data_IF_272879569447
#
_entry.id   IF_272879569447
#
_cell.length_a   1.000
_cell.length_b   1.000
_cell.length_c   1.000
_cell.angle_alpha   90.00
_cell.angle_beta   90.00
_cell.angle_gamma   90.00
#
_symmetry.space_group_name_H-M   'P 1'
#
loop_
_entity.id
_entity.type
_entity.pdbx_description
1 polymer ?
#
# COMPACT_ATOMS: atom_id res chain seq x y z
N UNK A 1 30.22 -25.82 56.13
CA UNK A 1 29.98 -26.24 54.08
C UNK A 1 29.59 -25.40 52.96
N UNK A 2 30.68 -24.66 52.49
CA UNK A 2 30.59 -23.73 51.33
C UNK A 2 30.63 -24.22 50.51
N UNK A 3 30.23 -24.04 49.52
CA UNK A 3 30.61 -24.63 47.94
C UNK A 3 30.18 -23.83 47.11
N UNK A 4 31.28 -23.61 46.32
CA UNK A 4 31.94 -22.05 45.94
C UNK A 4 31.49 -22.17 44.29
N UNK A 5 30.73 -21.44 43.77
CA UNK A 5 30.86 -21.57 41.85
C UNK A 5 31.37 -20.87 41.57
N UNK A 6 32.63 -20.16 40.80
CA UNK A 6 32.72 -19.63 40.21
C UNK A 6 32.83 -19.79 38.76
N UNK A 7 32.08 -19.71 37.88
CA UNK A 7 32.62 -19.93 36.16
C UNK A 7 32.26 -19.14 35.77
N UNK A 8 33.15 -17.70 35.76
CA UNK A 8 33.48 -16.46 34.59
C UNK A 8 33.61 -17.25 33.09
N UNK A 9 32.47 -17.42 32.57
CA UNK A 9 32.45 -17.41 30.88
C UNK A 9 33.04 -16.20 30.38
N UNK A 10 34.39 -15.89 30.23
CA UNK A 10 35.16 -15.32 28.87
C UNK A 10 34.33 -15.70 27.71
N UNK A 11 33.27 -15.37 26.95
CA UNK A 11 33.15 -15.14 26.18
C UNK A 11 34.32 -14.65 25.00
N UNK A 12 34.90 -15.35 24.00
CA UNK A 12 35.96 -14.79 23.08
C UNK A 12 35.41 -13.56 22.38
N UNK A 13 35.87 -12.05 22.38
CA UNK A 13 35.54 -11.21 21.95
C UNK A 13 36.05 -11.39 20.51
N UNK A 14 35.46 -11.73 19.32
CA UNK A 14 36.22 -11.59 18.22
C UNK A 14 36.39 -10.48 17.74
N UNK A 15 37.16 -9.68 16.97
CA UNK A 15 37.71 -8.37 16.76
C UNK A 15 37.02 -8.06 15.26
N UNK A 16 36.06 -6.60 15.33
CA UNK A 16 35.69 -6.14 14.20
C UNK A 16 37.07 -6.53 12.88
N UNK A 17 35.94 -7.19 12.01
CA UNK A 17 36.77 -7.23 10.67
C UNK A 17 36.86 -6.20 9.93
N UNK A 18 37.29 -5.03 9.95
CA UNK A 18 37.59 -4.13 9.37
C UNK A 18 37.77 -4.27 7.58
N UNK A 19 36.73 -4.08 7.27
CA UNK A 19 36.65 -4.15 5.87
C UNK A 19 37.08 -2.75 4.94
N UNK A 20 38.57 -2.88 5.04
CA UNK A 20 38.87 -2.19 3.73
C UNK A 20 38.38 -2.49 2.26
N UNK A 21 37.25 -1.61 1.44
CA UNK A 21 37.19 -1.80 0.17
C UNK A 21 36.84 -0.89 -0.91
N UNK A 22 37.43 0.19 -1.44
CA UNK A 22 36.35 0.72 -2.35
C UNK A 22 36.74 2.24 -2.23
N UNK A 23 37.58 3.26 -2.43
CA UNK A 23 38.57 3.34 -3.72
C UNK A 23 37.41 3.79 -4.57
N UNK A 24 38.07 5.10 -5.17
CA UNK A 24 38.01 5.64 -6.58
C UNK A 24 36.03 6.37 -6.42
N UNK A 25 36.09 7.22 -5.84
CA UNK A 25 34.98 8.26 -6.31
C UNK A 25 35.51 9.20 -7.47
N UNK A 26 35.37 9.14 -8.92
CA UNK A 26 35.76 9.69 -9.77
C UNK A 26 35.59 9.48 -11.26
N UNK A 27 34.08 9.35 -11.46
CA UNK A 27 34.23 9.37 -13.21
C UNK A 27 32.54 10.30 -13.48
N UNK A 28 32.78 11.62 -13.38
CA UNK A 28 32.25 12.45 -14.37
C UNK A 28 31.91 12.22 -15.48
N UNK A 29 30.30 12.24 -16.37
CA UNK A 29 30.39 12.47 -17.63
C UNK A 29 30.39 11.41 -18.68
N UNK A 30 28.76 10.70 -19.42
CA UNK A 30 28.35 11.27 -20.16
C UNK A 30 26.80 10.85 -20.81
N UNK A 31 26.69 11.89 -21.20
CA UNK A 31 25.17 11.94 -22.24
C UNK A 31 23.91 11.44 -22.23
N UNK A 32 23.00 11.86 -21.75
CA UNK A 32 21.54 11.71 -22.44
C UNK A 32 21.09 12.30 -23.55
N UNK A 33 21.19 11.57 -24.76
CA UNK A 33 19.88 11.66 -26.32
C UNK A 33 19.46 11.10 -27.63
N UNK A 34 19.19 9.99 -26.50
CA UNK A 34 18.28 8.91 -27.56
C UNK A 34 17.16 8.79 -26.43
N UNK A 35 16.59 8.93 -25.51
CA UNK A 35 15.41 8.34 -25.21
C UNK A 35 14.42 8.87 -25.92
N UNK A 36 14.22 10.28 -25.93
CA UNK A 36 12.59 10.85 -26.22
C UNK A 36 12.37 10.94 -27.04
N UNK A 37 12.89 9.93 -28.82
CA UNK A 37 12.19 10.30 -30.23
C UNK A 37 11.52 8.60 -29.91
N UNK A 38 11.72 7.93 -29.07
CA UNK A 38 10.62 6.23 -29.03
C UNK A 38 9.69 6.53 -28.48
N UNK A 39 9.58 7.63 -27.07
CA UNK A 39 8.11 7.82 -26.43
C UNK A 39 7.07 8.73 -27.10
N UNK A 40 7.41 9.50 -28.06
CA UNK A 40 6.64 9.90 -28.99
C UNK A 40 6.20 9.00 -30.16
N UNK A 41 6.45 7.45 -30.51
CA UNK A 41 6.17 7.12 -31.34
C UNK A 41 5.57 6.17 -30.67
N UNK A 42 5.45 5.93 -29.88
CA UNK A 42 4.24 4.77 -28.83
C UNK A 42 3.37 5.63 -28.12
N UNK A 43 3.06 6.79 -28.29
CA UNK A 43 1.30 7.36 -28.13
C UNK A 43 0.51 7.52 -29.01
N UNK A 44 1.57 7.73 -30.58
CA UNK A 44 0.75 7.67 -31.44
C UNK A 44 -0.29 6.85 -32.14
N UNK A 45 0.51 5.37 -31.82
CA UNK A 45 0.08 4.22 -32.48
C UNK A 45 -1.04 3.79 -31.10
N UNK A 46 -1.20 4.24 -30.31
CA UNK A 46 -2.70 3.73 -28.98
C UNK A 46 -3.69 4.29 -29.45
N UNK A 47 -3.98 6.08 -30.37
CA UNK A 47 -4.93 6.23 -30.38
C UNK A 47 -5.61 6.11 -31.88
N UNK A 48 -5.06 5.34 -32.24
CA UNK A 48 -5.61 4.78 -33.84
C UNK A 48 -6.42 3.59 -33.58
N UNK A 49 -6.42 2.66 -32.33
CA UNK A 49 -7.22 1.77 -32.21
C UNK A 49 -8.40 1.81 -31.38
N UNK A 50 -9.09 2.80 -31.00
CA UNK A 50 -10.39 2.82 -30.54
C UNK A 50 -11.28 3.31 -31.22
N UNK A 51 -11.46 3.01 -32.50
CA UNK A 51 -12.85 3.07 -33.38
C UNK A 51 -13.50 1.65 -33.39
N UNK A 52 -14.05 1.52 -31.95
CA UNK A 52 -15.11 0.52 -32.20
C UNK A 52 -16.41 0.72 -32.58
N UNK A 53 -16.92 -0.67 -33.77
CA UNK A 53 -18.37 -0.17 -34.59
C UNK A 53 -19.48 -0.16 -33.71
N UNK A 54 -20.82 0.66 -33.65
CA UNK A 54 -21.78 1.09 -33.02
C UNK A 54 -22.80 -0.04 -33.17
N UNK A 55 -23.51 -0.73 -31.80
CA UNK A 55 -24.11 -1.53 -32.12
C UNK A 55 -25.83 -1.07 -32.57
N UNK A 56 -26.47 -1.82 -33.70
CA UNK A 56 -27.76 -1.61 -34.20
C UNK A 56 -28.88 -2.27 -33.21
N UNK A 57 -29.84 -0.83 -33.56
CA UNK A 57 -31.05 -1.19 -33.01
C UNK A 57 -31.87 -2.32 -33.35
N UNK A 58 -32.03 -3.09 -32.64
CA UNK A 58 -33.07 -4.15 -32.88
C UNK A 58 -34.29 -3.73 -31.93
N UNK A 59 -35.56 -3.78 -33.46
CA UNK A 59 -36.57 -3.41 -33.10
C UNK A 59 -37.39 -4.66 -33.46
N UNK A 60 -38.25 -5.67 -32.39
CA UNK A 60 -39.40 -6.32 -32.68
C UNK A 60 -40.10 -6.50 -30.95
N UNK A 61 -41.26 -6.13 -31.04
CA UNK A 61 -42.91 -6.27 -31.64
C UNK A 61 -43.48 -7.15 -30.80
N UNK A 62 -44.71 -5.70 -30.62
CA UNK A 62 -46.20 -6.38 -30.46
C UNK A 62 -46.62 -7.57 -29.96
N UNK A 63 -48.09 -7.48 -28.72
CA UNK A 63 -48.85 -8.07 -28.52
C UNK A 63 -48.81 -9.61 -27.36
N UNK A 64 -49.52 -9.05 -26.74
CA UNK A 64 -49.91 -10.46 -25.43
C UNK A 64 -50.59 -10.45 -23.96
N UNK A 65 -52.34 -9.89 -24.14
CA UNK A 65 -53.52 -9.76 -23.55
C UNK A 65 -53.15 -10.16 -21.97
N UNK A 66 -54.04 -9.54 -21.38
CA UNK A 66 -54.22 -9.15 -19.67
C UNK A 66 -54.53 -10.81 -18.43
N UNK A 67 -53.98 -10.50 -17.61
CA UNK A 67 -55.02 -11.22 -16.21
C UNK A 67 -54.08 -9.92 -15.08
N UNK A 68 -55.13 -10.22 -13.82
CA UNK A 68 -55.16 -9.40 -12.83
C UNK A 68 -54.43 -10.00 -11.73
N UNK A 69 -53.19 -9.35 -11.12
CA UNK A 69 -52.86 -9.75 -9.92
C UNK A 69 -52.09 -9.48 -9.01
N UNK A 70 -52.64 -9.08 -8.17
CA UNK A 70 -52.25 -8.20 -6.84
C UNK A 70 -51.25 -7.48 -6.99
N UNK A 71 -51.00 -5.98 -5.66
CA UNK A 71 -50.22 -4.83 -5.70
C UNK A 71 -49.06 -5.59 -4.44
N UNK A 72 -47.85 -6.01 -5.52
CA UNK A 72 -46.49 -5.90 -5.61
C UNK A 72 -46.20 -4.71 -4.96
N UNK A 73 -46.14 -4.26 -3.51
CA UNK A 73 -45.67 -3.49 -2.85
C UNK A 73 -43.72 -3.35 -3.48
N UNK A 74 -43.33 -2.53 -4.50
CA UNK A 74 -41.97 -2.46 -4.79
C UNK A 74 -41.27 -1.62 -3.83
N UNK A 75 -40.45 -2.02 -2.99
CA UNK A 75 -39.53 -1.94 -2.35
C UNK A 75 -38.76 -1.22 -3.45
N UNK A 76 -38.29 0.12 -4.02
CA UNK A 76 -37.56 0.61 -4.34
C UNK A 76 -36.33 0.35 -3.37
N UNK A 77 -35.69 0.06 -3.54
CA UNK A 77 -33.88 -0.46 -3.27
C UNK A 77 -33.59 1.23 -3.70
N UNK A 78 -34.09 2.40 -3.56
CA UNK A 78 -33.10 3.64 -3.41
C UNK A 78 -32.19 3.24 -3.35
N UNK A 79 -30.75 3.06 -4.13
CA UNK A 79 -29.30 3.45 -4.00
C UNK A 79 -29.43 4.87 -3.29
N UNK A 80 -29.26 4.64 -2.46
CA UNK A 80 -28.78 6.07 -1.85
C UNK A 80 -27.30 6.34 -1.99
N UNK A 81 -27.15 7.08 -3.08
CA UNK A 81 -25.32 7.50 -2.80
C UNK A 81 -25.43 8.58 -1.21
N UNK A 82 -25.21 7.74 -0.34
CA UNK A 82 -24.64 8.55 0.93
C UNK A 82 -23.62 9.74 0.86
N UNK A 83 -23.67 10.22 0.91
CA UNK A 83 -22.91 11.30 0.66
C UNK A 83 -21.98 10.86 2.26
N UNK A 84 -21.19 10.44 2.48
CA UNK A 84 -20.61 9.91 3.74
C UNK A 84 -20.69 11.13 5.09
N UNK A 85 -21.86 11.08 5.64
CA UNK A 85 -21.12 11.91 6.71
C UNK A 85 -20.15 12.20 7.28
N UNK A 86 -19.42 13.29 7.86
CA UNK A 86 -18.24 13.15 8.03
C UNK A 86 -18.09 12.03 9.40
N UNK A 87 -18.11 10.68 9.17
CA UNK A 87 -17.12 10.44 10.29
C UNK A 87 -16.68 11.33 11.54
N UNK A 88 -16.93 11.37 12.93
CA UNK A 88 -16.20 12.04 13.84
C UNK A 88 -14.51 11.73 13.82
N UNK A 89 -13.93 12.85 13.53
CA UNK A 89 -12.52 12.43 13.00
C UNK A 89 -12.01 12.60 14.18
N UNK A 90 -11.35 11.11 13.94
CA UNK A 90 -10.38 10.15 14.57
C UNK A 90 -9.12 10.97 15.01
N UNK A 91 -8.95 11.02 16.36
CA UNK A 91 -8.06 11.88 17.35
C UNK A 91 -6.36 11.76 16.17
N UNK A 92 -6.21 9.86 15.94
CA UNK A 92 -5.03 10.31 15.19
C UNK A 92 -5.18 10.37 14.25
N UNK A 93 -6.15 11.17 13.43
CA UNK A 93 -6.34 11.64 12.17
C UNK A 93 -5.24 13.01 11.56
N UNK A 94 -4.23 12.77 10.51
CA UNK A 94 -3.63 13.75 10.50
C UNK A 94 -4.14 14.89 9.53
N UNK A 95 -5.31 14.64 9.19
CA UNK A 95 -6.02 15.86 8.94
C UNK A 95 -5.34 16.16 7.44
N UNK A 96 -5.03 14.77 6.85
CA UNK A 96 -4.52 15.28 4.93
C UNK A 96 -5.99 15.17 4.29
N UNK A 97 -5.57 15.09 3.33
CA UNK A 97 -7.06 14.89 1.96
C UNK A 97 -7.38 13.58 2.12
N UNK A 98 -6.44 12.89 2.25
CA UNK A 98 -6.55 10.95 2.57
C UNK A 98 -6.70 10.98 4.11
N UNK A 99 -8.03 10.27 4.61
CA UNK A 99 -8.40 10.23 5.25
C UNK A 99 -7.73 9.27 6.38
N UNK A 100 -7.60 8.96 7.56
CA UNK A 100 -6.58 7.95 8.50
C UNK A 100 -7.49 6.76 8.00
N UNK A 101 -6.99 5.40 7.40
CA UNK A 101 -7.35 3.88 7.25
C UNK A 101 -7.36 3.58 8.32
N UNK A 102 -8.62 2.50 8.56
CA UNK A 102 -8.48 1.42 9.83
C UNK A 102 -9.06 0.34 9.10
N UNK A 103 -7.75 -0.76 9.02
CA UNK A 103 -8.19 -1.87 8.19
C UNK A 103 -8.74 -2.88 8.38
N UNK A 104 -9.33 -3.51 7.42
CA UNK A 104 -9.91 -4.34 7.80
C UNK A 104 -8.62 -6.04 8.00
N UNK A 105 -9.39 -6.78 9.43
CA UNK A 105 -7.90 -7.62 9.58
C UNK A 105 -8.27 -9.12 8.73
N UNK A 106 -8.54 -9.52 8.07
CA UNK A 106 -9.26 -10.52 7.07
C UNK A 106 -8.19 -11.20 6.37
N UNK A 107 -6.88 -10.37 6.53
CA UNK A 107 -5.97 -11.61 5.82
C UNK A 107 -5.85 -10.47 4.32
N UNK A 108 -5.93 -9.38 4.00
CA UNK A 108 -5.38 -9.01 2.73
C UNK A 108 -4.16 -8.63 2.62
N UNK A 109 -3.51 -8.44 1.69
CA UNK A 109 -1.81 -8.53 1.74
C UNK A 109 -1.98 -6.77 1.07
N UNK A 110 -0.97 -6.63 2.02
CA UNK A 110 -0.61 -5.35 1.34
C UNK A 110 1.03 -4.15 1.55
N UNK A 111 1.38 -3.80 0.73
CA UNK A 111 2.78 -3.05 0.53
C UNK A 111 3.08 -1.94 1.68
N UNK A 112 4.02 -2.14 2.21
CA UNK A 112 4.24 -1.01 3.26
C UNK A 112 5.40 -0.40 2.78
N UNK A 113 4.92 0.91 2.79
CA UNK A 113 6.33 1.83 1.57
C UNK A 113 6.75 2.88 3.30
N UNK A 114 6.70 3.29 3.65
CA UNK A 114 6.98 3.49 4.80
C UNK A 114 6.56 3.73 6.40
N UNK A 115 7.06 3.68 7.08
CA UNK A 115 7.12 3.96 8.39
C UNK A 115 7.55 5.15 9.46
N UNK A 116 6.46 6.00 10.23
CA UNK A 116 7.00 7.02 10.17
C UNK A 116 6.74 7.53 12.10
N UNK A 117 7.43 7.56 12.88
CA UNK A 117 7.24 7.53 14.41
C UNK A 117 6.26 9.01 14.78
N UNK A 118 5.51 9.03 15.55
CA UNK A 118 4.61 9.87 16.27
C UNK A 118 5.35 10.82 16.99
N UNK A 119 6.70 10.77 17.13
CA UNK A 119 7.75 11.66 17.97
C UNK A 119 8.56 12.52 16.89
N UNK A 120 7.79 11.85 15.39
CA UNK A 120 8.91 12.88 13.81
C UNK A 120 8.50 14.00 14.37
N UNK A 121 9.13 14.99 13.96
CA UNK A 121 8.84 16.56 13.71
C UNK A 121 8.26 16.54 12.38
N UNK A 122 7.36 17.79 12.30
CA UNK A 122 6.51 17.66 10.96
C UNK A 122 5.71 16.75 10.51
N UNK A 123 5.58 15.81 11.72
CA UNK A 123 4.91 14.33 10.93
C UNK A 123 3.99 14.52 10.05
N UNK A 124 2.73 14.96 10.15
CA UNK A 124 1.85 15.47 8.84
C UNK A 124 2.51 15.49 7.49
N UNK A 125 3.56 16.72 7.67
CA UNK A 125 4.49 16.68 6.23
C UNK A 125 4.71 15.50 5.78
N UNK A 126 5.42 14.99 6.86
CA UNK A 126 6.44 13.76 6.08
C UNK A 126 5.70 12.38 6.18
N UNK A 127 4.18 12.50 6.58
CA UNK A 127 3.16 11.25 5.41
C UNK A 127 2.51 11.73 4.57
N UNK A 128 2.46 13.54 4.37
CA UNK A 128 2.25 13.85 3.06
C UNK A 128 2.77 13.17 2.01
N UNK A 129 4.45 14.19 2.27
CA UNK A 129 4.83 13.52 0.99
C UNK A 129 5.16 12.23 0.92
N UNK A 130 4.43 11.32 1.33
CA UNK A 130 4.48 9.55 0.94
C UNK A 130 3.60 9.54 0.67
N UNK A 131 2.08 10.12 1.10
CA UNK A 131 0.93 9.72 0.36
C UNK A 131 0.82 10.62 -0.97
N UNK A 132 0.83 11.94 -0.66
CA UNK A 132 0.60 12.77 -2.27
C UNK A 132 1.21 12.37 -4.02
N UNK A 133 2.62 12.01 -4.03
CA UNK A 133 3.53 11.47 -4.92
C UNK A 133 2.83 10.18 -5.65
N UNK A 134 2.45 8.94 -4.55
CA UNK A 134 1.89 8.11 -4.71
C UNK A 134 0.94 7.62 -5.20
N UNK A 135 -0.24 8.73 -4.87
CA UNK A 135 -1.76 8.09 -5.60
C UNK A 135 -1.80 7.37 -7.01
N UNK A 136 -0.77 7.54 -7.34
CA UNK A 136 -0.88 7.14 -9.30
C UNK A 136 0.24 6.30 -9.37
N UNK A 137 1.05 5.63 -8.66
CA UNK A 137 2.15 4.98 -8.28
C UNK A 137 2.18 3.77 -8.86
N UNK A 138 3.03 2.92 -9.11
CA UNK A 138 2.97 1.32 -9.63
C UNK A 138 2.38 0.37 -9.26
N UNK A 139 1.96 0.33 -7.58
CA UNK A 139 0.73 -0.06 -6.85
C UNK A 139 -0.40 0.50 -6.61
N UNK A 140 -1.09 1.64 -7.82
CA UNK A 140 -2.28 1.92 -7.13
C UNK A 140 -1.71 3.46 -6.11
N UNK A 141 -2.85 3.35 -5.74
CA UNK A 141 -3.58 4.33 -4.51
C UNK A 141 -2.94 4.04 -3.15
N UNK A 142 -2.29 5.07 -2.35
CA UNK A 142 -1.32 5.08 -1.28
C UNK A 142 -2.56 5.02 0.38
N UNK A 143 -2.47 4.79 1.08
CA UNK A 143 -2.83 5.36 2.00
C UNK A 143 -2.10 5.20 3.27
N UNK A 144 -2.54 5.69 4.45
CA UNK A 144 -1.98 5.86 5.52
C UNK A 144 -2.79 5.13 6.91
N UNK A 145 -2.44 4.54 8.10
CA UNK A 145 -2.54 4.08 9.04
C UNK A 145 -2.31 4.25 10.34
N UNK A 146 -2.73 4.15 11.47
CA UNK A 146 -2.18 4.28 12.36
C UNK A 146 -1.84 3.23 13.17
N UNK A 147 -0.30 2.93 13.66
CA UNK A 147 0.17 1.35 14.79
C UNK A 147 -1.06 1.44 15.50
N UNK A 148 -1.75 1.70 16.15
CA UNK A 148 -2.25 1.23 17.32
C UNK A 148 -3.75 1.17 16.77
N UNK A 149 -3.83 1.31 16.01
CA UNK A 149 -5.53 0.67 15.40
C UNK A 149 -5.63 0.03 14.14
N UNK A 150 -4.25 -0.74 13.83
CA UNK A 150 -4.31 -1.67 13.05
C UNK A 150 -4.46 -2.78 13.33
N UNK A 151 -4.27 -4.21 12.82
CA UNK A 151 -4.42 -5.77 13.20
C UNK A 151 -3.36 -5.87 13.98
N UNK A 152 -3.17 -7.19 14.65
CA UNK A 152 -2.42 -7.80 15.32
C UNK A 152 -1.12 -8.59 14.79
N UNK A 153 -1.15 -8.53 13.24
CA UNK A 153 0.17 -9.01 12.33
C UNK A 153 0.99 -7.61 12.42
N UNK A 154 0.50 -6.17 12.70
CA UNK A 154 1.16 -4.95 12.45
C UNK A 154 2.01 -4.54 14.17
N UNK A 155 3.27 -4.42 13.79
CA UNK A 155 3.49 -3.99 15.25
C UNK A 155 2.95 -3.03 16.04
N UNK A 156 2.52 -2.88 17.06
CA UNK A 156 1.82 -1.64 17.47
C UNK A 156 2.71 -0.31 17.92
N UNK A 157 3.76 -0.59 18.21
CA UNK A 157 5.19 0.56 18.05
C UNK A 157 6.56 0.27 17.08
N UNK A 158 7.08 1.13 17.01
CA UNK A 158 8.76 0.63 16.61
C UNK A 158 9.35 0.20 17.49
N UNK A 159 10.83 0.51 16.77
CA UNK A 159 11.68 -0.11 17.82
C UNK A 159 11.96 0.63 18.92
N UNK A 160 11.86 2.14 19.03
CA UNK A 160 11.95 2.90 20.32
C UNK A 160 10.74 3.00 21.00
N UNK A 161 9.99 2.11 21.24
CA UNK A 161 8.57 1.43 21.81
C UNK A 161 7.39 2.96 21.72
N UNK A 162 7.51 3.86 20.46
CA UNK A 162 6.84 4.49 20.09
C UNK A 162 5.65 3.99 18.64
N UNK A 163 4.40 4.63 18.77
CA UNK A 163 3.46 3.96 17.85
C UNK A 163 4.10 5.04 16.38
N UNK A 164 3.13 4.56 15.47
CA UNK A 164 3.64 5.01 14.06
C UNK A 164 2.70 5.24 13.00
N UNK A 165 2.81 6.20 12.31
CA UNK A 165 1.88 5.78 11.34
C UNK A 165 2.99 5.33 10.17
N UNK A 166 1.84 4.44 9.35
CA UNK A 166 2.35 3.84 8.23
C UNK A 166 1.95 4.25 6.94
N UNK A 167 2.82 4.08 5.77
CA UNK A 167 1.79 4.57 4.20
C UNK A 167 1.81 3.02 3.60
N UNK A 168 0.91 2.45 2.83
CA UNK A 168 0.93 1.51 2.46
C UNK A 168 0.19 1.56 1.13
N UNK A 169 0.03 0.67 0.50
CA UNK A 169 -0.24 0.42 -0.96
C UNK A 169 -1.44 -0.88 -0.74
N UNK A 170 -2.68 -1.01 -1.06
CA UNK A 170 -3.53 -2.24 -1.55
C UNK A 170 -3.52 -2.19 -2.76
N UNK A 171 -2.81 -3.02 -3.50
CA UNK A 171 -2.70 -3.53 -5.20
C UNK A 171 -4.16 -4.27 -5.03
N UNK A 172 -4.74 -4.18 -6.25
CA UNK A 172 -5.55 -5.41 -6.14
C UNK A 172 -5.24 -6.71 -6.81
N UNK A 173 -5.92 -7.95 -6.96
CA UNK A 173 -4.91 -9.21 -7.56
C UNK A 173 -4.08 -9.87 -6.91
N UNK A 174 -3.03 -10.08 -7.36
CA UNK A 174 -2.02 -11.07 -7.13
C UNK A 174 -0.66 -9.79 -6.21
N UNK A 175 -1.18 -9.93 -5.33
CA UNK A 175 -0.38 -8.31 -4.81
C UNK A 175 1.83 -8.89 -4.42
N UNK A 176 1.74 -10.29 -4.51
CA UNK A 176 3.21 -10.61 -4.51
C UNK A 176 3.58 -10.50 -5.75
N UNK A 177 3.15 -10.88 -6.77
CA UNK A 177 3.87 -10.67 -7.93
C UNK A 177 3.66 -9.54 -8.50
N UNK A 178 2.78 -8.86 -8.03
CA UNK A 178 3.06 -7.25 -8.61
C UNK A 178 4.04 -6.54 -8.01
N UNK A 179 4.32 -6.74 -6.40
CA UNK A 179 5.22 -6.24 -5.58
C UNK A 179 6.54 -6.52 -6.19
N UNK A 180 6.46 -7.86 -6.46
CA UNK A 180 8.03 -8.50 -7.04
C UNK A 180 8.61 -7.73 -8.63
N UNK A 181 7.12 -7.35 -9.67
CA UNK A 181 7.63 -6.76 -10.50
C UNK A 181 8.34 -5.40 -10.40
N UNK A 182 7.42 -4.60 -9.72
CA UNK A 182 7.78 -2.94 -9.65
C UNK A 182 8.93 -2.94 -8.21
N UNK A 183 9.55 -3.86 -7.88
CA UNK A 183 10.42 -3.69 -6.14
C UNK A 183 11.58 -2.86 -7.01
N UNK A 184 12.06 -3.01 -8.22
CA UNK A 184 13.43 -2.61 -8.42
C UNK A 184 13.04 -0.29 -8.38
N UNK A 185 11.24 -0.39 -8.34
CA UNK A 185 10.74 1.39 -8.74
C UNK A 185 10.73 1.42 -7.12
N UNK A 186 10.18 0.77 -6.09
CA UNK A 186 9.85 1.31 -4.85
C UNK A 186 10.89 1.75 -4.35
N UNK A 187 9.94 2.56 -3.10
CA UNK A 187 11.27 3.14 -2.11
C UNK A 187 11.90 1.58 -1.28
N UNK A 188 13.33 2.05 -0.67
CA UNK A 188 13.69 1.19 -0.16
C UNK A 188 13.00 0.86 1.12
N UNK A 189 13.23 -0.63 1.48
CA UNK A 189 12.40 -0.76 2.12
C UNK A 189 11.15 -1.31 2.08
N UNK A 190 10.07 -0.42 1.04
CA UNK A 190 9.79 -1.40 1.00
C UNK A 190 9.28 -3.09 0.96
N UNK A 191 7.85 -3.40 1.62
CA UNK A 191 7.87 -4.97 2.34
C UNK A 191 6.36 -5.19 1.85
N UNK A 192 5.57 -6.24 1.39
CA UNK A 192 4.45 -7.09 1.71
C UNK A 192 3.96 -7.47 3.21
N UNK A 193 2.78 -7.14 3.66
CA UNK A 193 3.06 -7.68 5.46
C UNK A 193 1.34 -8.07 4.40
N UNK A 194 0.75 -9.00 5.41
CA UNK A 194 -0.48 -10.18 5.68
C UNK A 194 -1.32 -8.96 6.52
N UNK A 195 -2.50 -8.02 6.59
CA UNK A 195 -3.65 -7.62 7.52
C UNK A 195 -3.97 -8.76 8.24
N UNK A 196 -4.09 -9.19 9.27
CA UNK A 196 -4.87 -10.47 10.13
C UNK A 196 -4.37 -10.31 11.87
N UNK A 197 -5.67 -10.59 12.06
CA UNK A 197 -5.62 -10.85 13.51
C UNK A 197 -4.92 -12.31 13.72
N UNK A 198 -4.74 -13.37 13.21
CA UNK A 198 -4.77 -14.00 13.52
C UNK A 198 -3.08 -15.06 13.08
N UNK A 199 -2.45 -14.14 12.61
CA UNK A 199 -1.15 -14.38 12.62
C UNK A 199 -0.27 -13.47 13.26
N UNK A 200 1.30 -13.65 13.43
CA UNK A 200 2.22 -13.18 14.64
C UNK A 200 2.57 -12.20 13.60
N UNK A 201 3.27 -10.95 14.40
CA UNK A 201 3.40 -9.59 13.68
C UNK A 201 4.65 -9.58 12.90
N UNK A 202 4.99 -9.16 11.63
CA UNK A 202 5.83 -9.16 10.49
C UNK A 202 5.90 -10.60 9.63
N UNK A 203 4.82 -11.37 9.53
CA UNK A 203 4.57 -11.99 8.82
C UNK A 203 4.95 -11.44 7.33
N UNK A 204 5.42 -12.02 6.42
CA UNK A 204 5.84 -11.55 5.23
C UNK A 204 5.10 -12.96 4.57
N UNK A 205 3.85 -12.87 3.09
CA UNK A 205 3.42 -13.40 2.42
C UNK A 205 4.20 -13.59 1.17
N UNK A 206 5.18 -12.87 0.98
CA UNK A 206 5.68 -13.07 0.12
C UNK A 206 7.42 -13.68 -0.29
N UNK A 207 7.17 -14.41 0.76
CA UNK A 207 8.55 -14.79 0.96
C UNK A 207 8.48 -16.49 0.78
N UNK A 208 7.41 -16.87 -0.25
CA UNK A 208 7.85 -18.36 -0.91
C UNK A 208 8.56 -18.65 -2.08
#
# INVERSE_FOLDING_TARGET
>A
MSDQFPHDEHFPRTPPTASSARGARRWFWLVPAGAVVVAIALVGAFLAFRSGPAPEPVAIGESGSAAPVSPTTVTETVTSTARASPAPADARDLGLSRPLVVPRCTGQTVVFLESISVTAPDLREQVRKWVEPWEFGPLGAVDYLHSQAACSSIRSVDDNGQPFYAVFAAPAGDVCARFNAVRGSLPPGAYPRLLSDSVAPGYNPCSG
#
